data_IF_865185161278
#
_entry.id   IF_865185161278
#
_cell.length_a   1.000
_cell.length_b   1.000
_cell.length_c   1.000
_cell.angle_alpha   90.00
_cell.angle_beta   90.00
_cell.angle_gamma   90.00
#
_symmetry.space_group_name_H-M   'P 1'
#
loop_
_entity.id
_entity.type
_entity.pdbx_description
1 polymer ?
#
# COMPACT_ATOMS: atom_id res chain seq x y z
N UNK A 1 17.71 -2.57 -11.41
CA UNK A 1 17.55 -3.19 -10.48
C UNK A 1 16.10 -2.68 -9.94
N UNK A 2 15.78 -1.68 -9.95
CA UNK A 2 14.35 -0.90 -9.21
C UNK A 2 13.12 -1.59 -9.81
N UNK A 3 13.04 -1.65 -11.34
CA UNK A 3 12.32 -2.76 -11.82
C UNK A 3 12.31 -3.86 -11.65
N UNK A 4 13.17 -4.57 -11.62
CA UNK A 4 13.47 -5.94 -10.47
C UNK A 4 12.66 -6.41 -9.53
N UNK A 5 13.42 -5.14 -8.83
CA UNK A 5 12.64 -4.85 -7.32
C UNK A 5 10.97 -5.16 -7.54
N UNK A 6 10.76 -4.35 -8.01
CA UNK A 6 9.28 -3.77 -8.23
C UNK A 6 8.42 -5.22 -8.74
N UNK A 7 9.04 -6.15 -9.73
CA UNK A 7 8.25 -7.58 -10.13
C UNK A 7 8.94 -8.45 -9.49
N UNK A 8 9.77 -8.28 -8.63
CA UNK A 8 9.65 -9.50 -7.36
C UNK A 8 9.07 -9.36 -6.12
N UNK A 9 8.78 -8.09 -5.34
CA UNK A 9 7.54 -7.53 -5.13
C UNK A 9 6.11 -7.98 -5.70
N UNK A 10 5.98 -7.41 -7.09
CA UNK A 10 4.26 -8.20 -6.86
C UNK A 10 4.13 -9.69 -7.01
N UNK A 11 5.67 -10.31 -7.70
CA UNK A 11 5.57 -11.73 -7.46
C UNK A 11 5.45 -12.26 -5.97
N UNK A 12 5.81 -11.92 -4.97
CA UNK A 12 5.91 -12.16 -3.39
C UNK A 12 4.66 -11.75 -3.10
N UNK A 13 3.67 -11.02 -3.26
CA UNK A 13 2.47 -10.25 -3.60
C UNK A 13 1.16 -11.11 -3.65
N UNK A 14 1.69 -11.54 -5.22
CA UNK A 14 0.81 -12.77 -6.06
C UNK A 14 0.79 -14.24 -4.67
N UNK A 15 2.06 -14.40 -4.54
CA UNK A 15 1.99 -15.86 -3.71
C UNK A 15 1.69 -15.52 -2.34
N UNK A 16 1.72 -13.98 -1.75
CA UNK A 16 0.81 -13.43 -0.19
C UNK A 16 -0.71 -13.63 -0.63
N UNK A 17 -0.99 -13.52 -1.57
CA UNK A 17 -2.52 -13.44 -1.77
C UNK A 17 -2.96 -15.01 -2.06
N UNK A 18 -2.16 -15.96 -2.31
CA UNK A 18 -2.79 -17.20 -2.98
C UNK A 18 -2.74 -18.29 -1.86
N UNK A 19 -1.49 -17.37 -0.49
CA UNK A 19 -1.79 -18.58 0.86
C UNK A 19 -3.21 -17.74 1.50
N UNK A 20 -3.77 -16.93 1.38
CA UNK A 20 -5.07 -16.32 1.89
C UNK A 20 -6.31 -17.19 1.05
N UNK A 21 -6.82 -17.90 1.90
CA UNK A 21 -8.74 -18.22 1.13
C UNK A 21 -8.95 -16.71 0.31
N UNK A 22 -9.68 -16.62 -0.76
CA UNK A 22 -9.81 -15.25 -1.37
C UNK A 22 -11.40 -15.75 -0.96
N UNK A 23 -12.27 -14.79 -0.20
CA UNK A 23 -13.85 -15.00 -0.37
C UNK A 23 -14.72 -15.03 -1.25
N UNK A 24 -14.22 -15.75 -2.13
CA UNK A 24 -14.83 -15.66 -3.37
C UNK A 24 -15.43 -17.47 -3.37
N UNK A 25 -16.39 -17.63 -1.96
CA UNK A 25 -16.98 -18.73 -1.86
C UNK A 25 -17.54 -19.28 -3.08
N UNK A 26 -17.12 -20.05 -4.28
CA UNK A 26 -17.91 -20.67 -5.29
C UNK A 26 -19.18 -20.95 -4.88
N UNK A 27 -20.57 -20.51 -5.35
CA UNK A 27 -21.81 -20.87 -5.23
C UNK A 27 -21.44 -22.07 -4.91
N UNK A 28 -21.68 -23.11 -4.32
CA UNK A 28 -21.75 -24.71 -3.94
C UNK A 28 -23.17 -24.72 -4.74
N UNK A 29 -22.47 -25.35 -6.32
CA UNK A 29 -23.62 -26.35 -7.00
C UNK A 29 -23.53 -27.67 -6.50
N UNK A 30 -24.67 -28.36 -5.63
CA UNK A 30 -24.19 -29.64 -5.14
C UNK A 30 -23.98 -30.44 -5.61
N UNK A 31 -23.24 -30.45 -6.89
CA UNK A 31 -23.05 -31.50 -8.30
C UNK A 31 -21.39 -31.04 -8.38
N UNK A 32 -20.59 -29.98 -7.79
CA UNK A 32 -19.47 -30.02 -7.92
C UNK A 32 -18.82 -31.15 -7.02
N UNK A 33 -18.02 -32.13 -6.81
CA UNK A 33 -16.94 -32.47 -6.29
C UNK A 33 -15.41 -31.93 -6.39
N UNK A 34 -15.56 -30.50 -6.41
CA UNK A 34 -14.31 -30.13 -6.37
C UNK A 34 -13.21 -30.44 -5.04
N UNK A 35 -12.64 -31.32 -4.92
CA UNK A 35 -11.67 -31.35 -3.32
C UNK A 35 -10.89 -30.24 -2.87
N UNK A 36 -11.55 -29.99 -1.58
CA UNK A 36 -10.62 -29.31 -0.94
C UNK A 36 -9.28 -29.19 -1.35
N UNK A 37 -8.65 -27.89 -1.67
CA UNK A 37 -7.29 -27.39 -1.65
C UNK A 37 -6.66 -27.87 -0.90
N UNK A 38 -5.67 -28.69 -0.41
CA UNK A 38 -5.17 -29.43 0.53
C UNK A 38 -4.64 -28.18 1.74
N UNK A 39 -5.25 -27.80 3.13
CA UNK A 39 -3.97 -26.70 3.85
C UNK A 39 -2.87 -27.06 3.69
N UNK A 40 -2.17 -28.01 3.37
CA UNK A 40 -0.83 -28.47 3.24
C UNK A 40 -0.52 -27.51 1.89
N UNK A 41 -0.87 -27.28 1.06
CA UNK A 41 -0.36 -26.70 -0.06
C UNK A 41 -0.22 -24.90 0.30
N UNK A 42 -1.16 -24.41 0.98
CA UNK A 42 -1.12 -23.15 1.20
C UNK A 42 0.07 -22.90 2.37
N UNK A 43 0.56 -23.19 2.98
CA UNK A 43 1.75 -23.18 3.07
C UNK A 43 3.34 -23.20 2.53
N UNK A 44 2.90 -23.73 1.77
CA UNK A 44 4.19 -23.41 0.90
C UNK A 44 3.93 -22.34 0.07
N UNK A 45 2.91 -21.59 -0.07
CA UNK A 45 3.40 -20.03 -0.84
C UNK A 45 3.96 -19.37 0.73
N UNK A 46 3.75 -19.16 1.59
CA UNK A 46 4.76 -18.79 2.71
C UNK A 46 5.95 -19.54 2.67
N UNK A 47 6.48 -20.57 2.37
CA UNK A 47 7.54 -20.95 2.03
C UNK A 47 8.33 -20.05 1.18
N UNK A 48 7.79 -20.08 -0.43
CA UNK A 48 8.26 -19.39 -1.30
C UNK A 48 8.19 -17.91 -1.00
N UNK A 49 7.18 -17.13 -0.32
CA UNK A 49 7.69 -15.83 0.25
C UNK A 49 9.11 -15.74 0.77
N UNK A 50 9.06 -16.41 1.46
CA UNK A 50 10.26 -16.54 2.40
C UNK A 50 11.60 -16.63 1.59
N UNK A 51 11.74 -17.76 0.88
CA UNK A 51 12.63 -18.00 -0.36
C UNK A 51 13.11 -16.94 -1.48
N UNK A 52 12.05 -16.46 -2.02
CA UNK A 52 11.91 -14.69 -2.15
C UNK A 52 12.75 -14.02 -1.91
N UNK A 53 12.34 -13.89 -0.48
CA UNK A 53 12.84 -12.57 0.14
C UNK A 53 14.24 -12.71 0.16
N UNK A 54 14.70 -14.12 0.79
CA UNK A 54 15.99 -14.51 1.14
C UNK A 54 16.96 -14.41 -0.80
N UNK A 55 15.99 -15.27 -1.29
CA UNK A 55 17.00 -14.75 -2.72
C UNK A 55 16.80 -13.71 -3.67
N UNK A 56 16.25 -13.03 -3.41
CA UNK A 56 16.60 -11.02 -3.66
C UNK A 56 17.20 -10.47 -2.96
N UNK A 57 17.90 -11.19 -1.55
CA UNK A 57 18.63 -10.37 -0.96
C UNK A 57 19.74 -10.99 -1.19
N UNK A 58 20.14 -12.12 -1.78
CA UNK A 58 21.48 -12.64 -2.38
C UNK A 58 21.42 -12.05 -3.52
N UNK A 59 20.55 -11.77 -4.32
CA UNK A 59 21.35 -11.65 -5.64
C UNK A 59 21.76 -9.82 -5.81
N UNK A 60 20.86 -9.27 -4.63
CA UNK A 60 21.25 -7.79 -4.61
C UNK A 60 22.74 -7.29 -4.05
N UNK A 61 23.08 -8.65 -2.95
CA UNK A 61 24.37 -8.86 -2.86
C UNK A 61 25.59 -8.97 -3.87
N UNK A 62 25.12 -9.97 -4.48
CA UNK A 62 26.10 -10.98 -5.42
C UNK A 62 26.01 -9.74 -6.57
N UNK A 63 25.16 -8.96 -7.25
CA UNK A 63 25.39 -7.86 -8.47
C UNK A 63 25.45 -6.20 -8.11
N UNK A 64 25.08 -6.31 -6.62
CA UNK A 64 25.09 -4.98 -5.89
C UNK A 64 26.25 -4.69 -5.91
N UNK A 65 27.23 -5.66 -5.20
CA UNK A 65 28.64 -5.54 -5.15
C UNK A 65 29.80 -5.19 -5.70
N UNK A 66 29.40 -5.28 -7.26
CA UNK A 66 30.81 -5.27 -8.26
C UNK A 66 29.87 -3.91 -9.17
N UNK A 67 28.65 -3.67 -8.73
CA UNK A 67 28.56 -1.89 -9.28
C UNK A 67 28.38 -0.99 -8.49
N UNK A 68 28.17 -1.16 -6.88
CA UNK A 68 28.37 -0.56 -5.65
C UNK A 68 27.27 0.43 -5.54
N UNK A 69 26.26 -0.39 -5.87
CA UNK A 69 24.73 -0.53 -6.10
C UNK A 69 24.46 -0.03 -4.52
N UNK A 70 23.30 1.45 -4.42
CA UNK A 70 23.36 1.85 -3.47
C UNK A 70 21.29 1.33 -3.49
N UNK A 71 20.84 0.94 -2.55
CA UNK A 71 19.24 0.48 -2.52
C UNK A 71 19.04 1.63 -1.55
N UNK A 72 17.66 2.35 -2.24
CA UNK A 72 17.00 3.71 -1.84
C UNK A 72 15.51 2.88 -1.45
N UNK A 73 14.86 3.57 0.13
CA UNK A 73 13.58 2.94 0.31
C UNK A 73 12.72 4.26 0.88
N UNK A 74 12.45 4.92 0.15
CA UNK A 74 11.64 5.97 0.24
C UNK A 74 10.43 5.81 1.11
N UNK A 75 10.40 6.21 2.44
CA UNK A 75 9.12 6.40 3.82
C UNK A 75 8.36 7.57 3.24
N UNK A 76 8.22 8.17 1.93
CA UNK A 76 7.78 9.62 1.91
C UNK A 76 8.24 10.77 2.71
N UNK A 77 8.78 10.75 4.07
CA UNK A 77 9.21 12.01 4.34
C UNK A 77 11.14 11.46 4.37
N UNK A 78 10.73 10.52 5.00
CA UNK A 78 12.47 9.76 5.63
C UNK A 78 12.80 8.88 4.41
N UNK A 79 14.37 9.28 3.80
CA UNK A 79 15.12 8.11 2.98
C UNK A 79 16.27 7.38 4.07
N UNK A 80 15.97 6.06 3.04
CA UNK A 80 17.28 5.39 4.14
C UNK A 80 18.21 4.70 2.70
N UNK A 81 19.45 4.80 2.83
CA UNK A 81 20.08 4.40 2.12
C UNK A 81 20.74 3.15 1.83
N UNK A 82 20.60 2.08 1.75
CA UNK A 82 21.32 0.63 2.08
C UNK A 82 22.15 0.54 0.87
N UNK A 83 23.36 0.39 1.81
CA UNK A 83 25.00 -0.01 0.42
C UNK A 83 24.79 -1.83 0.54
N UNK A 84 25.19 -1.62 -0.53
CA UNK A 84 25.17 -3.49 -0.83
C UNK A 84 25.98 -4.34 -0.53
N UNK A 85 27.69 -3.60 -0.01
CA UNK A 85 29.10 -4.29 0.56
C UNK A 85 28.39 -5.12 1.38
N UNK A 86 27.20 -4.92 1.81
CA UNK A 86 27.49 -6.39 3.26
C UNK A 86 25.87 -6.83 3.19
N UNK A 87 25.99 -8.39 2.89
CA UNK A 87 24.24 -9.12 2.86
C UNK A 87 23.50 -8.71 3.89
N UNK A 88 23.27 -8.20 5.23
CA UNK A 88 22.86 -8.74 6.20
C UNK A 88 21.84 -7.31 6.12
N UNK A 89 22.69 -5.99 4.97
CA UNK A 89 21.97 -4.83 4.72
C UNK A 89 21.12 -5.23 4.00
N UNK A 90 21.39 -5.80 2.91
CA UNK A 90 21.01 -6.35 1.79
C UNK A 90 19.32 -7.26 1.81
N UNK A 91 19.86 -7.69 3.03
CA UNK A 91 18.37 -8.94 3.61
C UNK A 91 17.35 -7.66 4.60
N UNK A 92 17.96 -7.06 5.24
CA UNK A 92 16.92 -5.98 5.73
C UNK A 92 16.63 -5.04 4.93
N UNK A 93 17.01 -4.47 3.63
CA UNK A 93 16.48 -3.52 2.58
C UNK A 93 15.67 -4.94 1.72
N UNK A 94 15.70 -6.27 2.00
CA UNK A 94 14.80 -7.02 0.55
C UNK A 94 13.30 -7.28 1.80
N UNK A 95 13.48 -7.32 3.22
CA UNK A 95 12.39 -7.45 3.91
C UNK A 95 12.03 -6.16 4.47
N UNK A 96 12.73 -4.66 4.17
CA UNK A 96 11.44 -3.87 4.17
C UNK A 96 10.85 -3.18 3.56
N UNK A 97 11.57 -3.78 2.22
CA UNK A 97 11.27 -2.63 1.06
C UNK A 97 9.95 -4.13 0.52
N UNK A 98 9.63 -5.38 0.69
CA UNK A 98 8.44 -6.09 0.29
C UNK A 98 7.71 -5.47 1.57
N UNK A 99 7.95 -5.72 3.14
CA UNK A 99 7.02 -5.45 4.10
C UNK A 99 6.01 -4.02 3.31
N UNK A 100 7.00 -2.76 3.58
CA UNK A 100 6.67 -1.74 2.72
C UNK A 100 5.19 -2.10 1.60
N UNK A 101 5.80 -2.99 0.74
CA UNK A 101 5.11 -3.00 -0.23
C UNK A 101 3.20 -3.60 -0.21
N UNK A 102 3.97 -4.59 1.12
CA UNK A 102 3.04 -5.22 1.37
C UNK A 102 2.17 -4.51 2.11
N UNK A 103 2.67 -3.85 3.08
CA UNK A 103 1.69 -2.65 3.75
C UNK A 103 1.32 -1.64 2.78
N UNK A 104 1.90 -1.20 2.26
CA UNK A 104 0.84 -0.41 0.86
C UNK A 104 -0.07 -0.87 0.71
N UNK A 105 -0.02 -2.13 -0.26
CA UNK A 105 -1.28 -2.96 -0.94
C UNK A 105 -2.42 -3.07 0.69
N UNK A 106 -1.87 -3.26 1.87
CA UNK A 106 -3.14 -3.36 3.08
C UNK A 106 -3.72 -1.99 3.36
N UNK A 107 -2.79 -1.36 2.94
CA UNK A 107 -3.50 0.75 3.41
C UNK A 107 -4.72 0.69 2.23
N UNK A 108 -4.38 0.27 0.67
CA UNK A 108 -4.86 0.42 -0.42
C UNK A 108 -6.64 -0.67 0.20
N UNK A 109 -6.46 -1.55 0.41
CA UNK A 109 -7.66 -2.21 0.98
C UNK A 109 -8.10 -1.47 2.49
N UNK A 110 -7.49 -0.89 2.84
CA UNK A 110 -8.26 -0.48 4.28
C UNK A 110 -8.90 0.74 3.95
N UNK A 111 -8.23 0.89 2.94
CA UNK A 111 -9.45 2.09 2.35
C UNK A 111 -10.34 1.96 1.23
N UNK A 112 -10.16 0.96 0.72
CA UNK A 112 -11.83 0.01 0.22
C UNK A 112 -12.36 -0.14 0.64
N UNK A 113 -12.01 -0.99 1.92
CA UNK A 113 -13.03 -1.13 3.16
C UNK A 113 -13.92 0.17 3.82
N UNK A 114 -13.32 0.98 4.18
CA UNK A 114 -13.60 2.25 4.85
C UNK A 114 -14.82 3.31 3.79
N UNK A 115 -14.17 3.03 2.78
CA UNK A 115 -15.43 4.14 1.38
C UNK A 115 -16.25 3.49 0.60
N UNK A 116 -16.37 2.21 0.93
CA UNK A 116 -17.28 1.14 0.34
C UNK A 116 -18.43 0.50 1.16
N UNK A 117 -18.31 0.99 2.51
CA UNK A 117 -18.88 0.01 4.06
C UNK A 117 -20.48 0.54 3.94
N UNK A 118 -20.98 1.76 3.13
CA UNK A 118 -21.94 2.58 3.17
C UNK A 118 -22.73 1.49 2.07
N UNK A 119 -22.51 0.75 1.23
CA UNK A 119 -23.14 0.33 0.00
C UNK A 119 -24.19 -0.81 0.36
N UNK A 120 -25.37 -0.63 0.60
CA UNK A 120 -26.23 -1.74 0.88
C UNK A 120 -27.15 -1.86 -1.18
N UNK A 121 -26.97 -3.69 -1.26
CA UNK A 121 -26.51 -4.62 -0.88
C UNK A 121 -25.09 -4.43 -1.41
N UNK A 122 -23.99 -5.06 -0.28
CA UNK A 122 -22.40 -5.57 -0.64
C UNK A 122 -21.92 -6.53 -1.83
N UNK A 123 -21.22 -5.29 -2.46
CA UNK A 123 -20.59 -5.73 -3.31
C UNK A 123 -19.45 -6.99 -3.59
N UNK A 124 -19.92 -8.10 -4.56
CA UNK A 124 -18.68 -9.56 -4.21
C UNK A 124 -17.35 -9.22 -4.09
N UNK A 125 -16.91 -7.84 -4.48
CA UNK A 125 -15.30 -7.63 -4.49
C UNK A 125 -15.17 -7.06 -2.58
N UNK A 126 -15.96 -6.33 -2.18
CA UNK A 126 -15.75 -5.63 -1.13
C UNK A 126 -16.04 -7.01 0.61
N UNK A 127 -16.16 -8.39 -0.55
CA UNK A 127 -16.14 -9.44 0.73
C UNK A 127 -14.81 -9.84 0.07
N UNK A 128 -14.13 -9.45 -0.74
CA UNK A 128 -12.87 -10.29 -0.71
C UNK A 128 -12.06 -9.35 -0.17
N UNK A 129 -11.95 -7.92 -0.30
CA UNK A 129 -11.22 -7.26 0.11
C UNK A 129 -11.35 -7.22 1.60
N UNK A 130 -13.01 -7.48 2.08
CA UNK A 130 -13.04 -8.21 3.90
C UNK A 130 -12.11 -9.23 4.25
N UNK A 131 -12.11 -10.10 3.41
CA UNK A 131 -11.48 -11.88 3.46
C UNK A 131 -9.71 -11.22 3.89
N UNK A 132 -9.18 -10.66 3.17
CA UNK A 132 -7.94 -10.48 2.88
C UNK A 132 -7.54 -9.53 3.77
N UNK A 133 -8.41 -8.06 5.10
CA UNK A 133 -8.26 -7.61 5.86
C UNK A 133 -8.38 -8.87 6.83
N UNK A 134 -9.34 -9.29 7.21
CA UNK A 134 -9.55 -10.39 8.08
C UNK A 134 -10.26 -9.27 9.44
N UNK A 135 -10.10 -8.97 10.53
CA UNK A 135 -10.30 -8.50 11.62
C UNK A 135 -10.26 -6.90 11.19
N UNK A 136 -9.42 -6.59 10.59
CA UNK A 136 -9.08 -4.81 10.28
C UNK A 136 -10.20 -4.52 9.36
N UNK A 137 -11.14 -5.09 8.73
CA UNK A 137 -12.24 -4.61 7.99
C UNK A 137 -13.42 -4.61 8.91
N UNK A 138 -13.46 -4.77 9.96
CA UNK A 138 -14.35 -4.25 11.00
C UNK A 138 -13.71 -3.08 11.64
N UNK A 139 -12.96 -2.63 12.00
CA UNK A 139 -12.28 -1.53 12.54
C UNK A 139 -13.00 0.15 12.15
N UNK A 140 -13.67 0.74 12.88
CA UNK A 140 -14.27 1.89 12.48
C UNK A 140 -13.43 2.86 11.84
N UNK A 141 -14.05 3.89 11.01
CA UNK A 141 -14.05 4.60 9.98
C UNK A 141 -12.12 5.65 10.08
N UNK A 142 -12.45 6.40 11.49
CA UNK A 142 -11.34 7.02 12.04
C UNK A 142 -10.19 5.92 11.88
N UNK A 143 -10.19 4.73 12.93
CA UNK A 143 -9.55 4.14 13.14
C UNK A 143 -8.53 3.24 12.16
N UNK A 144 -9.65 2.93 11.30
CA UNK A 144 -8.84 2.11 10.09
C UNK A 144 -8.09 2.98 9.23
N UNK A 145 -8.12 4.59 9.38
CA UNK A 145 -7.48 5.57 8.56
C UNK A 145 -6.43 5.95 8.95
N UNK A 146 -6.21 6.21 10.41
CA UNK A 146 -5.13 6.33 11.20
C UNK A 146 -4.28 5.32 11.47
N UNK A 147 -4.73 3.73 11.40
CA UNK A 147 -3.96 2.86 11.72
C UNK A 147 -2.43 2.16 11.08
N UNK A 148 -2.27 2.74 10.07
CA UNK A 148 -1.68 2.51 9.24
C UNK A 148 -0.01 3.55 9.38
N UNK A 149 -0.65 5.03 9.75
CA UNK A 149 0.16 5.81 10.15
C UNK A 149 1.02 6.00 11.67
N UNK A 150 0.24 5.20 12.82
CA UNK A 150 0.39 4.80 13.64
C UNK A 150 1.53 3.20 13.79
N UNK A 151 1.50 2.39 12.68
CA UNK A 151 2.18 1.14 13.08
C UNK A 151 3.21 1.69 12.09
N UNK A 152 3.41 2.60 10.97
CA UNK A 152 4.84 2.90 10.38
C UNK A 152 5.27 3.68 11.59
N UNK A 153 5.06 4.20 12.02
CA UNK A 153 5.69 5.99 13.20
C UNK A 153 6.07 4.58 14.62
N UNK A 154 5.51 3.64 14.65
CA UNK A 154 5.35 2.83 16.06
C UNK A 154 6.86 2.01 15.72
N UNK A 155 6.98 1.22 13.80
CA UNK A 155 7.95 0.73 13.29
C UNK A 155 9.17 1.46 13.54
N UNK A 156 8.92 2.89 13.20
CA UNK A 156 10.06 2.96 13.15
C UNK A 156 10.79 3.88 14.45
N UNK A 157 9.95 3.83 15.04
CA UNK A 157 10.48 4.12 16.34
C UNK A 157 10.79 2.64 17.10
N UNK A 158 10.78 1.31 17.07
CA UNK A 158 11.35 0.56 17.55
C UNK A 158 12.12 0.28 16.54
N UNK A 159 12.41 0.46 14.91
CA UNK A 159 13.62 -0.25 14.62
C UNK A 159 14.77 1.06 14.68
N UNK A 160 14.50 2.13 15.15
CA UNK A 160 15.22 3.48 15.41
C UNK A 160 16.47 2.71 15.82
N UNK A 161 16.97 2.48 16.77
CA UNK A 161 18.22 1.39 17.69
C UNK A 161 18.95 1.04 16.59
N UNK A 162 18.40 -0.13 16.03
CA UNK A 162 18.73 -1.02 15.30
C UNK A 162 19.34 -0.25 13.91
N UNK A 163 18.68 0.52 13.58
CA UNK A 163 19.01 1.93 11.98
C UNK A 163 20.17 2.59 12.93
N UNK A 164 20.06 3.20 13.80
CA UNK A 164 21.50 4.12 14.33
C UNK A 164 22.49 2.94 14.34
N UNK A 165 22.60 1.35 14.96
CA UNK A 165 23.51 0.94 14.83
C UNK A 165 24.36 0.52 13.36
N UNK A 166 23.30 0.66 12.40
CA UNK A 166 23.67 0.21 11.35
C UNK A 166 24.03 1.66 10.83
N UNK A 167 24.58 2.78 11.00
CA UNK A 167 24.29 3.84 10.94
C UNK A 167 23.42 4.41 9.43
N UNK A 168 22.42 3.86 9.40
CA UNK A 168 21.12 4.18 8.22
C UNK A 168 20.56 5.82 8.76
N UNK A 169 21.21 6.36 9.86
CA UNK A 169 19.95 7.45 10.58
C UNK A 169 21.28 7.97 11.66
N UNK A 170 21.01 9.60 11.62
CA UNK A 170 21.68 10.68 12.51
C UNK A 170 21.48 9.72 14.13
N UNK A 171 22.34 10.64 14.76
CA UNK A 171 22.49 10.08 16.07
C UNK A 171 21.11 11.45 16.86
N UNK A 172 20.21 10.57 17.26
CA UNK A 172 19.67 11.80 18.02
C UNK A 172 19.85 12.71 19.21
N UNK A 173 19.53 13.60 19.33
CA UNK A 173 20.37 14.79 20.11
C UNK A 173 19.43 14.65 21.66
N UNK A 174 18.28 14.42 21.53
CA UNK A 174 17.21 14.19 22.58
C UNK A 174 16.01 13.72 22.10
N UNK A 175 15.34 12.32 23.11
CA UNK A 175 14.56 11.39 22.90
C UNK A 175 13.15 12.22 22.86
N UNK A 176 12.98 13.34 22.82
CA UNK A 176 11.38 13.81 21.92
C UNK A 176 11.42 14.32 20.54
N UNK A 177 13.32 13.88 20.13
CA UNK A 177 12.95 13.68 18.70
C UNK A 177 12.37 12.55 17.74
N UNK A 178 12.79 11.38 18.54
CA UNK A 178 12.06 9.79 18.23
C UNK A 178 10.77 10.15 17.94
N UNK A 179 9.82 10.68 19.01
CA UNK A 179 8.19 10.80 18.67
C UNK A 179 8.15 11.73 17.32
N UNK A 180 8.64 12.73 17.35
CA UNK A 180 8.14 13.81 15.98
C UNK A 180 8.54 12.99 14.92
N UNK A 181 9.87 12.75 14.32
CA UNK A 181 10.11 11.81 13.23
C UNK A 181 9.09 10.49 13.38
N UNK A 182 8.84 9.96 13.82
CA UNK A 182 7.83 8.96 14.18
C UNK A 182 6.67 9.28 13.77
N UNK A 183 6.10 10.39 14.06
CA UNK A 183 5.00 11.02 13.65
C UNK A 183 5.11 11.59 11.93
N UNK A 184 5.79 12.44 11.78
CA UNK A 184 6.19 12.75 10.29
C UNK A 184 5.89 11.47 9.81
N UNK A 185 7.57 10.46 9.85
CA UNK A 185 7.45 9.41 8.68
C UNK A 185 5.78 8.32 9.29
N UNK A 186 4.92 8.67 10.77
CA UNK A 186 3.58 7.60 10.19
C UNK A 186 2.85 8.63 9.35
N UNK A 187 2.51 9.71 9.58
CA UNK A 187 1.88 10.71 8.77
C UNK A 187 2.19 10.53 7.41
N UNK A 188 3.83 10.07 6.50
CA UNK A 188 3.90 9.75 5.29
C UNK A 188 3.47 8.35 5.09
N UNK A 189 2.49 7.86 5.59
CA UNK A 189 2.19 6.44 5.47
C UNK A 189 0.82 7.01 4.41
N UNK A 190 0.03 8.45 4.61
CA UNK A 190 -1.27 8.84 4.18
C UNK A 190 -0.59 9.01 2.38
N UNK A 191 0.62 9.66 2.31
CA UNK A 191 0.89 9.55 0.38
C UNK A 191 0.78 8.08 -0.15
N UNK A 192 0.84 6.86 0.52
CA UNK A 192 0.71 5.22 -0.56
C UNK A 192 -0.69 5.67 -0.93
N UNK A 193 -2.13 6.58 -0.43
CA UNK A 193 -3.15 6.14 -1.01
C UNK A 193 -3.20 7.13 -2.12
N UNK A 194 -2.64 7.86 -2.42
CA UNK A 194 -2.27 8.60 -3.94
C UNK A 194 -2.80 7.91 -4.89
N UNK A 195 -1.87 6.62 -5.30
CA UNK A 195 -1.79 5.91 -6.43
C UNK A 195 -3.13 5.50 -6.31
N UNK A 196 -3.89 5.46 -5.39
CA UNK A 196 -5.28 4.49 -5.32
C UNK A 196 -5.84 5.19 -5.91
N UNK A 197 -6.20 6.45 -4.91
CA UNK A 197 -7.35 7.65 -5.17
C UNK A 197 -7.47 8.02 -6.57
N UNK A 198 -6.42 8.21 -7.12
CA UNK A 198 -6.30 8.82 -8.15
C UNK A 198 -5.91 7.94 -9.92
N UNK A 199 -5.21 6.88 -9.17
CA UNK A 199 -6.21 5.25 -10.22
C UNK A 199 -7.05 4.95 -9.80
N UNK A 200 -7.90 5.27 -9.21
CA UNK A 200 -9.89 4.04 -8.91
C UNK A 200 -10.45 6.13 -9.66
N UNK A 201 -10.29 7.21 -9.45
CA UNK A 201 -11.10 7.88 -10.35
C UNK A 201 -10.63 8.01 -11.81
N UNK A 202 -9.97 7.21 -12.11
CA UNK A 202 -8.79 7.42 -13.59
C UNK A 202 -9.12 6.51 -13.64
N UNK A 203 -9.76 5.62 -13.63
CA UNK A 203 -9.98 3.93 -14.35
C UNK A 203 -11.88 4.42 -14.37
N UNK A 204 -12.27 4.77 -13.11
CA UNK A 204 -14.33 5.49 -13.71
C UNK A 204 -13.79 6.01 -14.52
N UNK A 205 -12.95 7.24 -14.91
CA UNK A 205 -13.21 8.06 -16.07
C UNK A 205 -13.25 7.41 -17.15
N UNK A 206 -12.18 6.37 -17.65
CA UNK A 206 -11.99 5.51 -18.75
C UNK A 206 -12.98 4.44 -18.58
N UNK A 207 -13.47 4.15 -17.24
CA UNK A 207 -15.17 3.41 -17.88
C UNK A 207 -15.96 3.69 -18.45
N UNK A 208 -16.01 5.33 -17.88
CA UNK A 208 -17.25 6.51 -18.45
C UNK A 208 -17.15 6.70 -20.02
N UNK A 209 -15.81 6.57 -20.40
CA UNK A 209 -15.58 7.17 -21.98
C UNK A 209 -14.88 5.92 -23.02
N UNK A 210 -14.20 5.29 -22.46
CA UNK A 210 -14.26 4.11 -23.12
C UNK A 210 -14.81 2.19 -22.97
N UNK A 211 -16.35 2.95 -22.56
CA UNK A 211 -16.97 1.18 -22.16
C UNK A 211 -16.19 0.21 -21.97
N UNK A 212 -15.35 -0.27 -20.92
CA UNK A 212 -14.63 -1.34 -20.92
C UNK A 212 -15.37 -2.49 -20.61
N UNK A 213 -16.66 -2.60 -20.74
CA UNK A 213 -17.82 -3.21 -20.25
C UNK A 213 -17.93 -3.77 -19.02
N UNK A 214 -19.49 -4.17 -18.55
CA UNK A 214 -20.16 -4.47 -17.39
C UNK A 214 -19.46 -5.41 -16.34
N UNK A 215 -17.51 -5.80 -16.35
CA UNK A 215 -17.30 -6.59 -15.62
C UNK A 215 -16.98 -6.10 -14.69
N UNK A 216 -17.44 -7.35 -13.06
CA UNK A 216 -17.69 -6.99 -12.01
C UNK A 216 -16.68 -5.80 -10.92
N UNK A 217 -15.48 -5.61 -11.46
CA UNK A 217 -14.05 -5.56 -11.28
C UNK A 217 -14.50 -3.56 -11.77
N UNK A 218 -14.47 -3.33 -12.62
CA UNK A 218 -14.97 -2.33 -12.86
C UNK A 218 -16.24 -1.19 -12.59
N UNK A 219 -16.95 -2.25 -12.02
CA UNK A 219 -18.59 -1.62 -11.80
C UNK A 219 -17.94 -1.71 -10.02
N UNK A 220 -17.17 -2.10 -9.43
CA UNK A 220 -16.66 -1.95 -8.14
C UNK A 220 -15.81 -0.57 -8.07
N UNK A 221 -15.00 -0.33 -8.93
CA UNK A 221 -14.06 0.39 -8.78
C UNK A 221 -14.73 1.58 -9.38
N UNK A 222 -15.95 1.77 -10.03
CA UNK A 222 -16.88 3.09 -10.28
C UNK A 222 -17.85 3.05 -9.51
N UNK A 223 -18.36 2.75 -8.45
CA UNK A 223 -19.32 2.74 -6.96
C UNK A 223 -17.84 3.28 -5.92
N UNK A 224 -16.23 3.19 -5.99
CA UNK A 224 -15.39 3.38 -5.11
C UNK A 224 -15.43 5.01 -5.80
N UNK A 225 -14.97 5.28 -6.85
CA UNK A 225 -14.84 6.44 -7.16
C UNK A 225 -16.03 7.26 -6.98
N UNK A 226 -17.14 7.23 -7.41
CA UNK A 226 -18.35 8.11 -7.11
C UNK A 226 -18.27 8.18 -5.53
N UNK A 227 -18.22 7.30 -4.25
CA UNK A 227 -18.17 7.87 -3.05
C UNK A 227 -17.13 8.17 -2.62
N UNK A 228 -15.74 8.12 -3.40
CA UNK A 228 -14.64 9.02 -2.56
C UNK A 228 -14.93 10.53 -3.64
N UNK A 229 -16.12 10.77 -4.35
CA UNK A 229 -15.97 12.25 -5.11
C UNK A 229 -17.11 12.75 -4.62
N UNK A 230 -17.96 11.77 -3.90
CA UNK A 230 -19.42 12.23 -3.04
C UNK A 230 -19.67 13.14 -2.66
N UNK A 231 -18.30 13.80 -1.63
CA UNK A 231 -18.00 15.39 -1.14
C UNK A 231 -18.08 16.34 -2.33
N UNK A 232 -17.43 16.32 -3.16
CA UNK A 232 -17.48 16.71 -4.22
C UNK A 232 -18.83 16.94 -5.11
N UNK A 233 -19.25 16.15 -4.91
CA UNK A 233 -20.52 15.84 -5.97
C UNK A 233 -21.77 17.06 -5.71
N UNK A 234 -21.53 17.35 -4.69
CA UNK A 234 -22.25 19.02 -3.88
C UNK A 234 -21.94 20.35 -4.58
N UNK A 235 -21.29 20.41 -5.69
CA UNK A 235 -20.59 21.31 -6.69
C UNK A 235 -21.62 21.15 -7.58
N UNK A 236 -22.22 21.78 -8.40
CA UNK A 236 -23.09 21.70 -9.82
C UNK A 236 -21.97 21.64 -11.06
N UNK A 237 -21.27 20.58 -11.01
CA UNK A 237 -19.78 21.03 -12.06
C UNK A 237 -20.42 20.29 -13.42
N UNK A 238 -21.67 20.07 -13.89
CA UNK A 238 -22.20 19.67 -14.99
C UNK A 238 -22.16 20.91 -15.88
N UNK A 239 -21.54 20.46 -17.10
CA UNK A 239 -21.72 21.26 -18.44
C UNK A 239 -22.32 20.83 -19.35
N UNK A 240 -23.60 20.74 -19.33
CA UNK A 240 -24.31 20.06 -20.26
C UNK A 240 -24.50 18.71 -20.72
N UNK A 241 -24.14 17.62 -20.84
CA UNK A 241 -23.54 16.49 -20.74
C UNK A 241 -22.51 15.46 -20.11
N UNK A 242 -21.66 16.28 -20.15
CA UNK A 242 -20.30 16.43 -19.35
C UNK A 242 -20.58 16.52 -18.02
N UNK A 243 -19.50 15.67 -17.26
CA UNK A 243 -19.60 15.14 -16.25
C UNK A 243 -17.90 15.95 -15.64
N UNK A 244 -17.40 17.06 -15.57
CA UNK A 244 -16.32 17.43 -15.17
C UNK A 244 -15.97 17.15 -13.49
N UNK A 245 -16.73 16.47 -12.81
CA UNK A 245 -16.36 16.20 -11.31
C UNK A 245 -15.23 15.22 -11.37
N UNK A 246 -14.94 13.93 -12.04
CA UNK A 246 -13.79 13.13 -11.63
C UNK A 246 -12.81 14.09 -12.00
N UNK A 247 -12.58 14.65 -13.21
CA UNK A 247 -11.73 15.39 -13.46
C UNK A 247 -10.92 16.88 -12.81
N UNK A 248 -12.24 17.06 -12.03
CA UNK A 248 -11.61 18.52 -10.92
C UNK A 248 -11.36 17.17 -9.42
N UNK A 249 -11.66 16.07 -9.51
CA UNK A 249 -11.58 15.32 -8.38
C UNK A 249 -10.10 14.83 -8.38
N UNK A 250 -9.59 14.33 -9.79
CA UNK A 250 -7.97 13.62 -9.47
C UNK A 250 -7.12 15.01 -9.30
N UNK A 251 -7.45 16.68 -10.13
CA UNK A 251 -6.61 17.32 -9.86
C UNK A 251 -6.55 17.74 -8.43
N UNK A 252 -8.10 17.81 -7.80
CA UNK A 252 -7.80 18.09 -6.03
C UNK A 252 -6.88 16.83 -5.24
N UNK A 253 -7.55 15.70 -5.77
CA UNK A 253 -6.75 14.96 -5.05
C UNK A 253 -4.91 15.03 -5.04
N UNK A 254 -4.45 15.20 -6.28
CA UNK A 254 -2.94 15.30 -6.49
C UNK A 254 -2.50 17.02 -6.01
N UNK A 255 -3.58 17.56 -5.92
CA UNK A 255 -3.18 19.37 -5.20
C UNK A 255 -2.79 18.97 -4.11
N UNK A 256 -3.88 18.39 -3.23
CA UNK A 256 -4.13 18.18 -1.39
C UNK A 256 -3.01 16.96 -1.29
N UNK A 257 -2.09 15.81 -2.12
CA UNK A 257 -1.18 15.09 -2.10
C UNK A 257 -0.20 15.78 -1.62
N UNK A 258 0.17 16.32 -2.80
CA UNK A 258 0.87 17.63 -3.42
C UNK A 258 1.50 18.36 -2.25
N UNK A 259 0.06 19.09 -1.15
CA UNK A 259 0.71 19.87 -0.10
C UNK A 259 0.83 19.02 0.98
N UNK A 260 0.49 17.58 1.33
CA UNK A 260 0.50 16.82 2.23
C UNK A 260 2.77 16.37 1.98
N UNK A 261 2.77 15.99 0.80
CA UNK A 261 4.13 15.70 0.74
C UNK A 261 5.15 16.60 1.04
N UNK A 262 5.08 17.73 0.22
CA UNK A 262 5.33 19.34 0.74
C UNK A 262 5.60 19.66 2.28
N UNK A 263 4.68 19.91 2.58
CA UNK A 263 4.69 19.76 4.37
C UNK A 263 5.16 19.14 5.22
N UNK A 264 4.98 17.50 4.96
CA UNK A 264 5.67 16.36 5.74
C UNK A 264 7.43 16.49 5.36
N UNK A 265 7.81 17.04 4.19
CA UNK A 265 9.55 17.27 3.67
C UNK A 265 9.68 18.49 4.44
N UNK A 266 9.03 19.79 4.53
CA UNK A 266 9.07 20.89 5.27
C UNK A 266 9.66 20.34 6.69
N UNK A 267 8.50 20.21 6.60
CA UNK A 267 8.46 19.53 8.69
C UNK A 267 9.79 18.74 8.87
N UNK A 268 10.07 17.46 8.48
CA UNK A 268 11.50 16.70 8.73
C UNK A 268 12.82 17.58 8.75
N UNK A 269 12.80 18.36 7.41
CA UNK A 269 13.58 19.11 7.50
C UNK A 269 14.25 20.03 8.15
N UNK A 270 13.06 20.47 9.02
CA UNK A 270 13.22 21.67 10.32
C UNK A 270 13.55 20.80 11.67
N UNK A 271 13.59 19.57 11.93
CA UNK A 271 13.93 18.86 12.88
C UNK A 271 15.58 18.95 12.76
N UNK A 272 16.21 19.55 14.05
CA UNK A 272 17.45 19.29 14.15
C UNK A 272 17.60 18.06 14.43
N UNK A 273 18.67 17.16 13.14
CA UNK A 273 19.23 16.38 12.92
C UNK A 273 20.66 16.56 13.89
#
# INVERSE_FOLDING_TARGET
MNLLNFLLNCVGLALWLSWRPAGLEPVRSPMSHQRPRSAALHWLFLVAVVLLVLGRSWLYWWVGRDVGWVARLDLGAARLDFNSAVWGRMLAFSTASFGLFLGGFFMWLLLLATVNRSNSPPHPWTRVVAAQLGWLARLPRPLGLFLPAVVLGGLWAALHPAMREAGLVAPLHTPSQLWQEAAVVGLGAALVWEYLVVGVIFAHVLNSYLYLGSHGAFTYLSLTAQNLLQPLARLPLRLGRVDFTPVLGIALALAAFALVRAGLTRLFDRLPL
#
